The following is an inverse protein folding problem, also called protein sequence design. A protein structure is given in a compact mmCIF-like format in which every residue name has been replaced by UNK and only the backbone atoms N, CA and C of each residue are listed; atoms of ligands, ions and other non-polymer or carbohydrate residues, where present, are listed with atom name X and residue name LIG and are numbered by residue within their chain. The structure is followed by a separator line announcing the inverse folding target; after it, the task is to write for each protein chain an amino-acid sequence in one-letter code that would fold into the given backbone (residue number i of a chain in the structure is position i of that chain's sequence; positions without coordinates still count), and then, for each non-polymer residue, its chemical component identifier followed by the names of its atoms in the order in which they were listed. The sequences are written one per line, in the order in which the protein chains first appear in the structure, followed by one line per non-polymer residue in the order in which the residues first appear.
data_IF_143047516650
#
_entry.id   IF_143047516650
#
_cell.length_a   1.000
_cell.length_b   1.000
_cell.length_c   1.000
_cell.angle_alpha   90.00
_cell.angle_beta   90.00
_cell.angle_gamma   90.00
#
_symmetry.space_group_name_H-M   'P 1'
#
loop_
_entity.id
_entity.type
_entity.pdbx_description
1 polymer ?
#
# COMPACT_ATOMS: atom_id res chain seq x y z
N UNK A 1 -17.56 2.91 -14.18
CA UNK A 1 -17.65 1.81 -13.56
C UNK A 1 -17.66 0.49 -14.13
N UNK A 2 -19.10 0.26 -14.86
CA UNK A 2 -19.61 -0.79 -16.28
C UNK A 2 -18.82 -1.23 -16.95
N UNK A 3 -17.89 -0.25 -18.13
CA UNK A 3 -17.12 -0.25 -18.77
C UNK A 3 -15.55 -0.64 -18.42
N UNK A 4 -15.22 -0.23 -17.16
CA UNK A 4 -13.62 -0.57 -16.26
C UNK A 4 -14.13 -2.55 -15.70
N UNK A 5 -15.07 -2.49 -15.70
CA UNK A 5 -15.41 -4.00 -15.15
C UNK A 5 -15.62 -4.27 -13.54
N UNK A 6 -15.26 -3.02 -12.75
CA UNK A 6 -15.57 -3.37 -11.71
C UNK A 6 -16.51 -4.23 -10.61
N UNK A 7 -17.41 -4.59 -11.11
CA UNK A 7 -18.74 -4.94 -10.82
C UNK A 7 -18.24 -6.28 -10.82
N UNK A 8 -17.40 -7.28 -11.59
CA UNK A 8 -17.03 -8.15 -11.62
C UNK A 8 -16.48 -9.29 -10.10
N UNK A 9 -17.10 -9.28 -9.51
CA UNK A 9 -16.06 -10.22 -8.49
C UNK A 9 -15.47 -11.67 -8.56
N UNK A 10 -15.24 -12.35 -7.81
CA UNK A 10 -14.91 -13.92 -7.83
C UNK A 10 -15.79 -14.92 -8.03
N UNK A 11 -15.36 -16.31 -8.25
CA UNK A 11 -16.00 -17.33 -8.43
C UNK A 11 -16.92 -17.88 -6.79
N UNK A 12 -18.33 -18.20 -7.38
CA UNK A 12 -19.00 -18.19 -6.57
C UNK A 12 -18.13 -19.61 -5.29
N UNK A 13 -17.71 -20.22 -5.81
CA UNK A 13 -17.26 -21.25 -4.25
C UNK A 13 -16.43 -20.87 -3.31
N UNK A 14 -15.75 -20.24 -3.71
CA UNK A 14 -14.55 -19.05 -2.58
C UNK A 14 -14.74 -17.85 -2.63
N UNK A 15 -15.74 -17.63 -1.76
CA UNK A 15 -16.69 -16.81 -1.57
C UNK A 15 -16.43 -16.01 0.08
N UNK A 16 -16.95 -14.99 0.68
CA UNK A 16 -17.27 -14.67 2.50
C UNK A 16 -18.41 -14.19 1.99
N UNK A 17 -19.01 -15.20 2.78
CA UNK A 17 -20.73 -14.94 3.14
C UNK A 17 -20.84 -13.35 3.54
N UNK A 18 -20.13 -13.09 4.51
CA UNK A 18 -19.89 -11.54 4.95
C UNK A 18 -20.53 -10.51 4.19
N UNK A 19 -20.14 -11.20 2.60
CA UNK A 19 -19.89 -10.29 1.63
C UNK A 19 -21.46 -10.18 0.93
N UNK A 20 -22.08 -10.75 1.14
CA UNK A 20 -24.21 -11.25 0.84
C UNK A 20 -24.37 -9.80 0.45
N UNK A 21 -24.47 -8.87 1.17
CA UNK A 21 -24.96 -7.57 1.66
C UNK A 21 -24.51 -6.67 0.43
N UNK A 22 -23.25 -6.98 0.15
CA UNK A 22 -22.65 -6.43 -1.16
C UNK A 22 -22.94 -7.13 -2.24
N UNK A 23 -23.05 -8.18 -2.62
CA UNK A 23 -23.51 -8.59 -4.28
C UNK A 23 -24.75 -8.56 -4.43
N UNK A 24 -24.93 -8.36 -5.99
CA UNK A 24 -26.24 -7.92 -5.82
C UNK A 24 -26.91 -9.25 -6.87
N UNK A 25 -26.10 -9.93 -7.59
CA UNK A 25 -26.31 -11.32 -8.28
C UNK A 25 -25.68 -12.26 -8.46
N UNK A 26 -25.32 -13.19 -9.18
CA UNK A 26 -24.51 -13.85 -9.82
C UNK A 26 -24.72 -14.62 -11.30
N UNK A 27 -23.40 -14.65 -11.92
CA UNK A 27 -23.58 -14.89 -13.78
C UNK A 27 -22.48 -15.88 -13.93
N UNK A 28 -23.29 -16.78 -14.56
CA UNK A 28 -22.29 -17.95 -14.67
C UNK A 28 -21.20 -18.24 -13.99
N UNK A 29 -21.45 -18.78 -12.73
CA UNK A 29 -20.76 -18.97 -11.57
C UNK A 29 -19.85 -17.71 -11.00
N UNK A 30 -19.78 -16.49 -11.39
CA UNK A 30 -19.11 -14.76 -10.75
C UNK A 30 -19.81 -14.24 -9.81
N UNK A 31 -20.08 -14.14 -9.38
CA UNK A 31 -20.51 -12.89 -7.99
C UNK A 31 -20.51 -11.65 -8.86
N UNK A 32 -21.49 -11.22 -9.30
CA UNK A 32 -21.88 -9.20 -9.64
C UNK A 32 -21.71 -8.47 -8.31
N UNK A 33 -20.80 -7.48 -8.00
CA UNK A 33 -21.03 -6.43 -7.19
C UNK A 33 -22.04 -5.26 -7.05
N UNK A 34 -22.69 -4.80 -6.28
CA UNK A 34 -23.65 -3.90 -6.08
C UNK A 34 -22.93 -2.40 -6.31
N UNK A 35 -23.13 -2.31 -7.48
CA UNK A 35 -22.49 -0.85 -8.78
C UNK A 35 -23.07 0.86 -7.43
N UNK A 36 -23.90 0.68 -7.28
CA UNK A 36 -24.67 1.83 -6.77
C UNK A 36 -24.49 1.77 -4.98
N UNK A 37 -24.01 0.67 -4.82
CA UNK A 37 -23.29 0.63 -2.63
C UNK A 37 -21.77 0.73 -3.25
N UNK A 38 -20.91 0.33 -4.04
CA UNK A 38 -19.79 1.04 -4.39
C UNK A 38 -19.82 2.42 -5.05
N UNK A 39 -20.41 2.73 -5.29
CA UNK A 39 -20.78 4.69 -5.81
C UNK A 39 -20.41 5.16 -4.45
N UNK A 40 -21.88 5.08 -3.54
CA UNK A 40 -21.78 5.51 -2.37
C UNK A 40 -20.57 5.72 -1.70
N UNK A 41 -20.10 4.40 -1.30
CA UNK A 41 -18.92 4.26 -0.51
C UNK A 41 -17.30 4.90 -0.92
N UNK A 42 -17.56 5.00 -2.52
CA UNK A 42 -16.16 5.61 -2.70
C UNK A 42 -16.33 6.90 -3.08
N UNK A 43 -17.44 7.49 -2.98
CA UNK A 43 -18.46 8.97 -2.44
C UNK A 43 -17.11 9.53 -1.17
N UNK A 44 -17.57 8.54 -0.02
CA UNK A 44 -17.65 8.74 1.22
C UNK A 44 -15.92 8.83 1.57
N UNK A 45 -15.30 7.77 0.86
CA UNK A 45 -13.83 7.18 0.66
C UNK A 45 -13.19 8.25 0.11
N UNK A 46 -13.87 9.30 -0.91
CA UNK A 46 -13.09 10.44 -1.48
C UNK A 46 -13.16 11.55 -0.76
N UNK A 47 -14.32 11.63 0.23
CA UNK A 47 -14.63 13.21 0.57
C UNK A 47 -13.64 13.00 2.03
N UNK A 48 -13.60 11.62 2.59
CA UNK A 48 -12.70 11.60 3.58
C UNK A 48 -11.05 11.43 3.33
N UNK A 49 -10.70 11.52 2.23
CA UNK A 49 -9.27 11.59 1.82
C UNK A 49 -9.11 13.09 1.47
N UNK A 50 -10.16 13.98 0.77
CA UNK A 50 -9.93 15.24 0.20
C UNK A 50 -10.23 15.99 1.65
N UNK A 51 -10.87 15.75 2.73
CA UNK A 51 -10.54 16.20 4.28
C UNK A 51 -9.98 16.31 4.92
N UNK A 52 -8.74 15.13 4.66
CA UNK A 52 -7.66 14.39 5.12
C UNK A 52 -6.63 15.61 4.65
N UNK A 53 -6.69 15.36 3.41
CA UNK A 53 -5.72 16.13 2.52
C UNK A 53 -5.43 17.64 2.72
N UNK A 54 -6.94 18.20 2.90
CA UNK A 54 -6.48 19.80 3.32
C UNK A 54 -6.07 20.23 4.57
N UNK A 55 -6.22 19.25 5.01
CA UNK A 55 -5.51 19.25 6.56
C UNK A 55 -3.69 18.60 6.88
N UNK A 56 -3.93 18.19 5.55
CA UNK A 56 -2.37 18.07 5.47
C UNK A 56 -2.06 17.02 6.04
N UNK A 57 -2.52 15.73 6.44
CA UNK A 57 -2.91 14.72 6.82
C UNK A 57 -2.04 14.02 6.06
N UNK A 58 -1.36 12.67 6.32
CA UNK A 58 -0.38 11.78 5.86
C UNK A 58 -1.10 10.32 5.22
N UNK A 59 -1.00 10.45 3.93
CA UNK A 59 -1.59 8.99 3.06
C UNK A 59 -0.48 8.66 2.74
N UNK A 60 -0.52 7.19 2.97
CA UNK A 60 0.34 5.99 2.54
C UNK A 60 -0.99 5.01 1.83
N UNK A 61 -0.60 4.61 0.44
CA UNK A 61 -0.81 3.65 -0.01
C UNK A 61 -0.01 2.42 -0.33
N UNK A 62 -0.78 0.91 -0.21
CA UNK A 62 -0.44 0.02 -0.06
C UNK A 62 -0.99 -1.14 -1.09
N UNK A 63 -0.21 -1.92 -1.58
CA UNK A 63 -0.87 -2.80 -2.80
C UNK A 63 0.48 -3.26 -3.14
N UNK A 64 1.03 -4.84 -3.13
CA UNK A 64 2.14 -5.49 -3.42
C UNK A 64 1.90 -6.44 -5.01
N UNK A 65 0.61 -7.24 -4.79
CA UNK A 65 0.24 -7.56 -5.72
C UNK A 65 0.70 -7.27 -7.35
N UNK A 66 1.73 -8.33 -7.98
CA UNK A 66 2.22 -7.81 -9.25
C UNK A 66 1.52 -6.86 -10.42
N UNK A 67 0.40 -7.13 -10.79
CA UNK A 67 -1.11 -6.32 -10.95
C UNK A 67 -1.05 -5.05 -10.45
N UNK A 68 -1.21 -4.87 -9.76
CA UNK A 68 -1.37 -3.62 -8.22
C UNK A 68 -0.36 -2.70 -8.16
N UNK A 69 1.23 -3.51 -8.11
CA UNK A 69 1.93 -2.80 -7.63
C UNK A 69 2.56 -1.58 -8.29
N UNK A 70 2.28 -1.29 -10.00
CA UNK A 70 2.93 -0.42 -10.76
C UNK A 70 2.31 0.54 -10.91
N UNK A 71 0.50 0.42 -10.45
CA UNK A 71 -0.38 1.60 -10.44
C UNK A 71 -0.81 2.19 -9.30
N UNK A 72 -0.04 1.42 -8.38
CA UNK A 72 0.26 1.74 -6.78
C UNK A 72 1.11 3.10 -6.77
N UNK A 73 2.60 2.68 -6.81
CA UNK A 73 3.73 3.72 -7.15
C UNK A 73 3.20 4.34 -8.42
N UNK A 74 2.45 4.64 -9.24
CA UNK A 74 2.26 5.72 -10.15
C UNK A 74 1.19 6.43 -9.73
N UNK A 75 -0.08 6.22 -9.09
CA UNK A 75 -1.07 6.28 -8.76
C UNK A 75 -0.26 7.85 -7.36
N UNK A 76 0.58 7.11 -6.48
CA UNK A 76 1.09 7.73 -5.38
C UNK A 76 2.23 8.95 -5.83
N UNK A 77 2.85 8.62 -6.92
CA UNK A 77 3.72 9.31 -7.19
C UNK A 77 3.01 10.83 -8.09
N UNK A 78 1.82 10.41 -8.97
CA UNK A 78 1.15 11.59 -9.14
C UNK A 78 0.19 12.45 -8.03
N UNK A 79 -0.11 11.84 -6.80
CA UNK A 79 -0.87 12.02 -5.71
C UNK A 79 -0.09 12.82 -5.20
N UNK A 80 1.49 12.99 -4.77
CA UNK A 80 2.28 13.02 -3.87
C UNK A 80 2.22 12.46 -2.58
N UNK A 81 1.80 11.26 -2.59
CA UNK A 81 1.78 10.39 -1.30
C UNK A 81 2.75 9.21 -1.11
N UNK A 82 2.46 8.91 0.01
CA UNK A 82 3.72 7.68 0.11
C UNK A 82 2.94 6.28 -0.43
N UNK A 83 3.90 5.56 -0.58
CA UNK A 83 3.39 4.03 -0.99
C UNK A 83 4.31 3.04 -0.71
N UNK A 84 3.64 2.00 -0.71
CA UNK A 84 4.19 0.36 -0.78
C UNK A 84 3.62 -0.38 -1.66
N UNK A 85 4.28 -0.95 -3.07
CA UNK A 85 4.35 -1.93 -3.86
C UNK A 85 5.08 -2.59 -4.30
N UNK A 86 6.14 -3.64 -3.09
CA UNK A 86 6.69 -4.52 -3.57
C UNK A 86 6.71 -5.49 -2.47
N UNK A 87 6.87 -5.38 -1.25
CA UNK A 87 5.90 -6.10 -0.12
C UNK A 87 6.35 -5.05 1.31
N UNK A 88 5.31 -5.57 2.19
CA UNK A 88 4.81 -5.07 3.11
C UNK A 88 6.11 -5.67 3.97
N UNK A 89 6.79 -5.34 4.72
CA UNK A 89 7.40 -5.55 5.59
C UNK A 89 6.53 -5.44 7.34
N UNK A 90 6.25 -6.70 8.29
CA UNK A 90 5.93 -6.79 9.79
C UNK A 90 6.57 -5.46 10.18
N UNK A 91 5.43 -5.11 10.61
CA UNK A 91 5.93 -4.04 11.77
C UNK A 91 6.62 -2.94 11.38
N UNK A 92 5.86 -2.59 10.19
CA UNK A 92 6.22 -1.53 9.57
C UNK A 92 5.74 -0.23 10.44
N UNK A 93 4.54 -0.31 10.78
CA UNK A 93 3.47 0.82 11.06
C UNK A 93 3.69 0.03 12.67
N UNK A 94 3.78 -0.36 13.23
CA UNK A 94 3.82 -1.00 14.69
C UNK A 94 4.97 -0.95 15.52
N UNK A 95 5.96 -1.54 14.69
CA UNK A 95 7.49 -1.00 15.07
C UNK A 95 8.16 0.31 14.43
N UNK A 96 7.26 1.26 14.34
CA UNK A 96 7.71 2.65 14.04
C UNK A 96 9.47 3.17 14.53
N UNK A 97 9.75 2.71 15.14
CA UNK A 97 11.03 2.93 15.94
C UNK A 97 12.02 2.51 14.91
N UNK A 98 12.06 1.06 14.63
CA UNK A 98 12.65 0.51 13.94
C UNK A 98 12.83 0.28 12.40
N UNK A 99 11.41 0.97 12.12
CA UNK A 99 11.18 1.72 10.28
C UNK A 99 11.97 2.89 10.13
N UNK A 100 11.98 3.25 11.38
CA UNK A 100 13.00 4.92 11.17
C UNK A 100 13.79 4.78 10.83
N UNK A 101 14.89 4.09 11.72
CA UNK A 101 16.16 3.64 11.72
C UNK A 101 16.55 3.31 10.81
N UNK A 102 15.93 2.43 9.78
CA UNK A 102 16.18 1.67 8.44
C UNK A 102 16.55 3.02 7.73
N UNK A 103 15.08 3.94 7.35
CA UNK A 103 14.81 4.84 6.34
C UNK A 103 15.98 5.87 7.20
N UNK A 104 16.96 6.51 7.90
CA UNK A 104 18.14 6.97 8.29
C UNK A 104 19.00 6.42 7.75
N UNK A 105 18.99 5.18 7.49
CA UNK A 105 19.92 3.77 6.93
C UNK A 105 20.45 4.21 5.50
N UNK A 106 18.76 4.20 4.64
CA UNK A 106 18.68 4.46 3.61
C UNK A 106 19.28 5.85 3.54
N UNK A 107 18.68 7.05 3.90
CA UNK A 107 19.48 8.08 3.38
C UNK A 107 20.71 8.39 3.53
N UNK A 108 21.56 8.05 4.96
CA UNK A 108 23.01 7.61 4.81
C UNK A 108 23.75 7.38 3.59
N UNK A 109 23.02 6.37 3.38
CA UNK A 109 23.82 4.62 2.11
C UNK A 109 23.12 5.96 0.64
N UNK A 110 22.27 6.61 0.79
CA UNK A 110 22.05 7.01 -0.58
C UNK A 110 22.99 8.24 -0.32
N UNK A 111 23.40 9.23 0.10
CA UNK A 111 23.99 9.96 0.35
C UNK A 111 25.60 9.74 0.15
N UNK A 112 26.28 8.75 0.74
CA UNK A 112 27.63 8.09 0.09
C UNK A 112 27.74 7.42 -1.11
N UNK A 113 26.57 6.96 -1.38
CA UNK A 113 26.81 6.60 -2.79
C UNK A 113 26.76 7.90 -3.97
N UNK A 114 25.66 8.94 -3.80
CA UNK A 114 26.06 10.59 -4.26
C UNK A 114 27.05 11.02 -4.48
N UNK A 115 28.13 11.06 -2.96
CA UNK A 115 29.46 11.25 -2.96
C UNK A 115 30.74 10.75 -3.31
N UNK A 116 30.18 9.51 -4.09
CA UNK A 116 30.92 8.55 -4.75
C UNK A 116 31.88 7.63 -3.37
N UNK A 117 31.86 7.96 -1.92
CA UNK A 117 32.63 7.26 -1.57
C UNK A 117 32.76 5.56 -1.16
N UNK A 118 31.59 5.16 -2.07
CA UNK A 118 31.66 3.55 -2.28
C UNK A 118 32.07 2.58 -3.18
N UNK A 119 32.68 3.80 -4.31
CA UNK A 119 34.02 3.33 -4.88
C UNK A 119 34.98 3.57 -4.71
N UNK A 120 35.71 4.01 -3.18
CA UNK A 120 36.68 4.17 -2.24
C UNK A 120 36.95 2.71 -1.71
N UNK A 121 35.97 2.21 -1.61
CA UNK A 121 35.81 0.83 -0.91
C UNK A 121 36.26 -0.35 -1.82
N UNK A 122 36.83 -1.50 -0.56
CA UNK A 122 36.79 -2.82 -1.71
C UNK A 122 35.85 -3.03 -1.89
N UNK A 123 36.01 -3.48 -3.42
CA UNK A 123 35.20 -4.53 -4.07
C UNK A 123 33.96 -5.05 -3.01
N UNK A 124 34.42 -6.40 -2.21
CA UNK A 124 33.76 -6.70 -1.67
C UNK A 124 32.84 -5.67 -0.40
N UNK A 125 33.10 -5.00 -0.24
CA UNK A 125 32.67 -4.05 1.14
C UNK A 125 31.78 -2.78 -0.03
N UNK A 126 31.87 -2.40 -0.94
CA UNK A 126 31.58 -1.84 -1.65
C UNK A 126 30.06 -2.83 -2.66
N UNK A 127 30.42 -3.79 -2.57
CA UNK A 127 28.92 -4.84 -3.52
C UNK A 127 28.49 -5.18 -2.35
N UNK A 128 28.28 -5.39 -0.98
CA UNK A 128 27.73 -5.06 0.06
C UNK A 128 26.79 -4.43 0.23
N UNK A 129 27.37 -2.82 0.67
CA UNK A 129 26.52 -1.87 0.76
C UNK A 129 25.70 -1.59 -0.54
N UNK A 130 25.96 -1.63 -1.76
CA UNK A 130 25.34 -1.81 -3.41
C UNK A 130 24.02 -2.47 -2.93
N UNK A 131 24.27 -3.81 -2.26
CA UNK A 131 23.32 -4.68 -1.96
C UNK A 131 22.03 -3.79 -0.86
N UNK A 132 22.65 -3.78 0.29
CA UNK A 132 22.08 -3.56 1.02
C UNK A 132 21.34 -1.99 1.07
N UNK A 133 21.46 -1.25 -0.25
CA UNK A 133 20.92 0.01 -0.27
C UNK A 133 19.62 -0.44 -1.23
N UNK A 134 19.96 -1.39 -2.35
CA UNK A 134 18.63 -1.88 -3.43
C UNK A 134 17.63 -2.16 -2.68
N UNK A 135 18.13 -3.21 -1.27
CA UNK A 135 17.53 -3.55 -0.96
C UNK A 135 16.03 -2.89 -0.15
N UNK A 136 17.21 -1.64 0.64
CA UNK A 136 16.13 -1.01 1.21
C UNK A 136 15.26 0.04 0.34
N UNK A 137 16.54 0.36 -0.66
CA UNK A 137 15.08 1.49 -1.76
C UNK A 137 13.90 0.45 -2.28
N UNK A 138 13.97 -0.66 -2.48
CA UNK A 138 13.15 -1.75 -3.22
C UNK A 138 11.42 -1.92 -1.94
N UNK A 139 12.40 -1.52 -0.70
CA UNK A 139 10.84 -1.60 0.23
C UNK A 139 10.64 -0.97 1.11
N UNK A 140 11.80 0.81 1.35
CA UNK A 140 10.71 1.44 1.66
C UNK A 140 11.62 3.04 0.82
N UNK A 141 11.23 2.61 -0.31
CA UNK A 141 11.40 3.73 -1.71
C UNK A 141 10.38 4.68 -1.03
N UNK A 142 9.29 3.99 -1.03
CA UNK A 142 7.73 4.61 -1.50
C UNK A 142 7.69 5.49 -0.06
N UNK A 143 8.36 5.18 0.99
CA UNK A 143 8.03 6.07 2.34
C UNK A 143 9.21 6.54 2.82
N UNK A 144 10.10 6.75 2.31
CA UNK A 144 11.30 7.47 2.16
C UNK A 144 10.94 8.75 3.03
N UNK A 145 10.16 9.56 2.93
CA UNK A 145 9.68 10.61 3.13
C UNK A 145 9.05 11.26 4.39
N UNK A 146 8.48 9.63 4.76
CA UNK A 146 7.76 9.72 5.61
C UNK A 146 8.15 10.08 7.28
N UNK A 147 7.82 10.99 7.79
CA UNK A 147 8.33 11.50 9.06
C UNK A 147 7.79 10.30 10.35
N UNK A 148 6.31 10.21 10.05
CA UNK A 148 5.96 9.56 11.54
C UNK A 148 5.02 8.60 10.60
N UNK A 149 3.88 8.44 11.63
CA UNK A 149 2.73 7.12 11.04
C UNK A 149 2.01 8.23 10.38
N UNK A 150 1.33 7.28 9.40
CA UNK A 150 0.26 7.90 8.39
C UNK A 150 -0.92 7.95 9.01
N UNK A 151 -1.65 9.11 8.67
CA UNK A 151 -2.98 9.33 9.32
C UNK A 151 -4.26 8.63 8.38
N UNK A 152 -3.61 8.17 7.54
CA UNK A 152 -4.63 7.15 6.80
C UNK A 152 -4.16 6.22 5.82
N UNK A 153 -4.56 4.82 5.52
CA UNK A 153 -4.04 4.06 4.86
C UNK A 153 -5.07 3.44 3.89
N UNK A 154 -4.57 4.02 2.76
CA UNK A 154 -5.54 3.08 1.74
C UNK A 154 -4.84 1.93 1.02
N UNK A 155 -5.34 0.48 1.28
CA UNK A 155 -5.34 -1.13 0.81
C UNK A 155 -5.24 -1.52 -0.24
N UNK A 156 -4.85 -1.90 -1.21
CA UNK A 156 -5.05 -2.98 -2.08
C UNK A 156 -5.27 -3.90 -2.34
N UNK A 157 -6.37 -4.89 -2.11
CA UNK A 157 -6.25 -6.31 -2.17
C UNK A 157 -6.15 -6.72 -0.71
N UNK A 158 -7.04 -6.86 0.32
CA UNK A 158 -6.90 -7.05 1.69
C UNK A 158 -6.43 -8.39 2.35
N UNK A 159 -6.55 -9.11 1.60
CA UNK A 159 -6.00 -11.03 1.26
C UNK A 159 -4.64 -10.83 1.33
N UNK A 160 -4.01 -10.07 0.54
CA UNK A 160 -2.71 -10.21 0.15
C UNK A 160 -1.53 -9.49 1.31
N UNK A 161 -2.43 -8.25 1.70
CA UNK A 161 -2.51 -7.30 2.46
C UNK A 161 -2.65 -7.31 4.21
N UNK A 162 -2.89 -8.31 4.63
CA UNK A 162 -3.46 -8.78 5.78
C UNK A 162 -3.01 -8.18 6.81
N UNK A 163 -1.38 -8.24 6.89
CA UNK A 163 -0.31 -7.83 7.82
C UNK A 163 -0.44 -6.33 7.99
N UNK A 164 -0.71 -5.55 7.11
CA UNK A 164 -0.78 -4.00 7.08
C UNK A 164 -1.97 -3.95 7.70
N UNK A 165 -3.39 -4.66 7.01
CA UNK A 165 -4.33 -4.14 7.96
C UNK A 165 -4.52 -4.62 9.19
N UNK A 166 -4.29 -5.17 9.92
CA UNK A 166 -3.85 -5.97 11.01
C UNK A 166 -2.72 -4.89 11.98
N UNK A 167 -1.68 -4.28 11.42
CA UNK A 167 -0.72 -3.00 11.96
C UNK A 167 -1.89 -1.61 12.19
N UNK A 168 -2.56 -1.43 11.12
CA UNK A 168 -3.38 -0.21 10.74
C UNK A 168 -4.72 -0.28 12.13
N UNK A 169 -5.61 -1.66 12.32
CA UNK A 169 -6.12 -2.36 13.31
C UNK A 169 -5.58 -1.74 14.90
N UNK A 170 -4.20 -2.09 14.87
CA UNK A 170 -3.34 -1.97 16.45
C UNK A 170 -3.16 -0.90 16.74
N UNK A 171 -3.03 0.16 15.52
CA UNK A 171 -2.99 1.51 15.96
C UNK A 171 -3.91 2.14 15.87
N UNK A 172 -5.44 2.05 15.61
CA UNK A 172 -6.30 2.59 15.12
C UNK A 172 -6.24 3.32 13.61
N UNK A 173 -5.71 3.40 13.24
CA UNK A 173 -5.36 4.19 12.02
C UNK A 173 -6.43 3.53 11.11
N UNK A 174 -7.24 4.75 10.48
CA UNK A 174 -8.30 5.01 9.51
C UNK A 174 -7.96 4.25 8.25
N UNK A 175 -8.68 3.23 7.72
CA UNK A 175 -8.07 2.56 6.56
C UNK A 175 -9.02 2.19 5.76
N UNK A 176 -8.84 2.54 4.25
CA UNK A 176 -9.53 2.17 3.18
C UNK A 176 -9.19 1.20 2.29
N UNK A 177 -10.01 0.16 2.37
CA UNK A 177 -9.33 -1.22 1.32
C UNK A 177 -10.66 -1.39 0.10
N UNK A 178 -9.84 -1.50 -0.45
CA UNK A 178 -10.56 -2.25 -1.88
C UNK A 178 -10.78 -4.01 -1.69
N UNK A 179 -12.11 -3.99 -1.52
CA UNK A 179 -12.68 -5.44 -1.24
C UNK A 179 -13.13 -6.49 -2.19
N UNK A 180 -12.70 -7.55 -2.21
CA UNK A 180 -13.47 -8.27 -3.15
C UNK A 180 -14.20 -9.43 -2.60
N UNK A 181 -14.86 -10.17 -3.38
CA UNK A 181 -15.90 -11.43 -2.93
C UNK A 181 -15.20 -12.12 -2.02
N UNK A 182 -13.85 -12.45 -1.91
CA UNK A 182 -13.39 -13.07 -1.43
C UNK A 182 -12.77 -12.52 -0.29
N UNK A 183 -12.62 -13.38 1.02
CA UNK A 183 -11.05 -12.97 1.79
C UNK A 183 -10.35 -13.97 2.02
#
# INVERSE_FOLDING_TARGET
MMEAGIHFGHGTRKWNPRMAPYISARRNGIHILNLTRTARFLSEACDLVFDAASKGKQLLIVGTKNKAADSVARAAIRARCHYVSKKWLGGMLTNWYTTETRLHKLRDLRTEQKKGRLDRLPKRDAAMLKRQLSHLETYLGGIKYMAGLPDIVIIVDQQEEYTALRECITLGIPTICLIDTKL
#
